data_IF_836325192513
#
_entry.id   IF_836325192513
#
_cell.length_a   1.000
_cell.length_b   1.000
_cell.length_c   1.000
_cell.angle_alpha   90.00
_cell.angle_beta   90.00
_cell.angle_gamma   90.00
#
_symmetry.space_group_name_H-M   'P 1'
#
loop_
_entity.id
_entity.type
_entity.pdbx_description
1 polymer ?
#
# COMPACT_ATOMS: atom_id res chain seq x y z
N UNK A 1 -46.15 16.11 -1.25
CA UNK A 1 -45.03 15.79 -1.88
C UNK A 1 -44.16 16.79 -0.83
N UNK A 2 -44.09 16.00 0.04
CA UNK A 2 -42.79 16.05 0.83
C UNK A 2 -41.23 15.69 0.68
N UNK A 3 -40.63 16.94 0.30
CA UNK A 3 -38.99 16.93 -0.07
C UNK A 3 -38.29 16.55 1.19
N UNK A 4 -38.03 14.67 0.78
CA UNK A 4 -36.77 14.56 1.77
C UNK A 4 -35.85 15.47 1.79
N UNK A 5 -35.70 16.14 2.87
CA UNK A 5 -34.07 16.82 3.18
C UNK A 5 -33.48 15.75 3.46
N UNK A 6 -32.16 15.15 2.78
CA UNK A 6 -31.20 14.28 3.08
C UNK A 6 -29.89 15.57 3.35
N UNK A 7 -30.25 15.60 5.17
CA UNK A 7 -28.93 15.80 5.84
C UNK A 7 -27.87 15.23 5.91
N UNK A 8 -26.85 15.46 5.15
CA UNK A 8 -25.53 14.25 4.79
C UNK A 8 -24.78 14.45 6.00
N UNK A 9 -25.26 13.41 6.60
CA UNK A 9 -24.42 12.38 7.94
C UNK A 9 -22.81 12.97 7.68
N UNK A 10 -22.26 13.61 8.95
CA UNK A 10 -20.67 13.72 8.40
C UNK A 10 -20.37 12.12 8.56
N UNK A 11 -19.27 12.28 7.24
CA UNK A 11 -18.64 10.70 7.45
C UNK A 11 -17.60 10.24 8.77
N UNK A 12 -17.93 10.58 9.88
CA UNK A 12 -17.51 10.86 11.08
C UNK A 12 -19.01 9.99 11.84
N UNK A 13 -19.81 10.92 11.85
CA UNK A 13 -21.01 10.99 12.26
C UNK A 13 -21.90 9.33 11.69
N UNK A 14 -21.29 9.21 10.51
CA UNK A 14 -22.01 7.75 9.99
C UNK A 14 -20.97 6.77 10.44
N UNK A 15 -19.77 7.24 10.75
CA UNK A 15 -19.20 5.72 11.77
C UNK A 15 -19.48 5.43 12.82
N UNK A 16 -19.71 6.61 13.46
CA UNK A 16 -20.26 6.37 14.76
C UNK A 16 -21.47 5.75 15.11
N UNK A 17 -22.39 5.70 14.28
CA UNK A 17 -23.54 5.27 14.03
C UNK A 17 -23.63 3.86 14.15
N UNK A 18 -22.24 3.39 12.73
CA UNK A 18 -22.03 2.06 12.50
C UNK A 18 -21.37 1.38 13.42
N UNK A 19 -20.86 2.06 14.32
CA UNK A 19 -20.01 1.30 15.61
C UNK A 19 -21.10 1.54 16.80
N UNK A 20 -21.70 2.34 17.23
CA UNK A 20 -22.89 2.32 17.94
C UNK A 20 -23.90 0.65 17.62
N UNK A 21 -24.02 0.27 16.35
CA UNK A 21 -24.88 -0.70 16.18
C UNK A 21 -24.53 -1.88 16.00
N UNK A 22 -23.09 -1.99 15.83
CA UNK A 22 -22.21 -3.44 15.97
C UNK A 22 -22.19 -3.67 17.11
N UNK A 23 -22.00 -2.79 18.06
CA UNK A 23 -21.46 -2.67 19.39
C UNK A 23 -22.59 -3.06 20.33
N UNK A 24 -23.70 -2.24 20.32
CA UNK A 24 -24.62 -2.97 20.39
C UNK A 24 -25.57 -4.65 20.06
N UNK A 25 -25.62 -5.07 19.19
CA UNK A 25 -25.17 -5.83 18.10
C UNK A 25 -24.59 -7.55 19.17
N UNK A 26 -23.21 -6.72 19.40
CA UNK A 26 -22.21 -7.88 20.21
C UNK A 26 -22.96 -8.41 21.31
N UNK A 27 -23.25 -7.02 22.33
CA UNK A 27 -23.72 -6.52 23.37
C UNK A 27 -24.59 -7.72 24.22
N UNK A 28 -25.68 -7.94 22.53
CA UNK A 28 -26.89 -9.27 23.07
C UNK A 28 -26.65 -10.94 22.35
N UNK A 29 -25.38 -10.54 21.95
CA UNK A 29 -25.25 -11.81 21.23
C UNK A 29 -23.73 -12.55 22.07
N UNK A 30 -23.73 -12.07 23.24
CA UNK A 30 -22.23 -12.51 23.95
C UNK A 30 -21.70 -12.02 25.32
N UNK A 31 -22.81 -12.10 25.86
CA UNK A 31 -22.20 -11.57 27.40
C UNK A 31 -20.73 -11.85 27.84
N UNK A 32 -20.32 -12.40 27.66
CA UNK A 32 -18.69 -13.21 27.99
C UNK A 32 -17.59 -12.34 26.87
N UNK A 33 -17.93 -11.26 26.28
CA UNK A 33 -16.62 -10.54 25.46
C UNK A 33 -16.52 -8.92 26.48
N UNK A 34 -15.79 -8.56 26.57
CA UNK A 34 -14.86 -7.89 27.13
C UNK A 34 -15.25 -6.33 26.52
N UNK A 35 -16.07 -5.69 27.50
CA UNK A 35 -16.52 -4.11 26.66
C UNK A 35 -15.57 -3.54 26.28
N UNK A 36 -14.27 -3.33 26.62
CA UNK A 36 -13.06 -3.04 25.43
C UNK A 36 -12.85 -3.14 24.16
N UNK A 37 -12.99 -4.47 24.11
CA UNK A 37 -13.15 -5.63 22.57
C UNK A 37 -14.45 -4.70 22.23
N UNK A 38 -15.70 -5.09 22.28
CA UNK A 38 -16.46 -4.72 22.05
C UNK A 38 -16.84 -3.16 21.33
N UNK A 39 -16.14 -2.55 22.11
CA UNK A 39 -15.94 -1.23 21.29
C UNK A 39 -15.23 -0.76 20.34
N UNK A 40 -13.94 -2.06 20.43
CA UNK A 40 -13.06 -1.49 19.61
C UNK A 40 -13.66 -2.33 18.36
N UNK A 41 -14.18 -3.59 18.28
CA UNK A 41 -14.79 -4.16 17.51
C UNK A 41 -16.13 -3.09 16.61
N UNK A 42 -16.76 -2.10 17.21
CA UNK A 42 -17.72 -0.84 16.59
C UNK A 42 -16.74 -0.24 15.53
N UNK A 43 -15.48 0.60 16.67
CA UNK A 43 -14.79 1.22 16.05
C UNK A 43 -14.43 0.98 14.22
N UNK A 44 -13.99 -0.58 14.64
CA UNK A 44 -13.63 -1.06 13.25
C UNK A 44 -14.14 -1.18 12.47
N UNK A 45 -16.12 -1.71 12.45
CA UNK A 45 -16.91 -1.90 11.77
C UNK A 45 -17.30 -0.08 11.22
N UNK A 46 -17.67 0.76 11.70
CA UNK A 46 -17.55 2.41 11.82
C UNK A 46 -16.77 2.91 10.23
N UNK A 47 -15.14 2.86 10.68
CA UNK A 47 -14.28 2.82 9.87
C UNK A 47 -14.38 2.30 8.67
N UNK A 48 -14.92 0.97 8.57
CA UNK A 48 -14.76 0.00 7.28
C UNK A 48 -15.54 0.51 6.30
N UNK A 49 -16.90 0.63 7.10
CA UNK A 49 -18.20 1.31 6.79
C UNK A 49 -18.27 2.53 6.05
N UNK A 50 -17.43 3.79 6.48
CA UNK A 50 -17.02 4.84 5.94
C UNK A 50 -15.77 4.76 5.23
N UNK A 51 -15.01 3.82 5.21
CA UNK A 51 -14.11 3.67 3.83
C UNK A 51 -15.07 3.09 2.41
N UNK A 52 -15.47 2.47 2.76
CA UNK A 52 -16.42 1.73 1.63
C UNK A 52 -17.68 2.70 1.22
N UNK A 53 -17.89 3.91 1.69
CA UNK A 53 -18.68 5.26 0.88
C UNK A 53 -17.67 5.59 -0.03
N UNK A 54 -16.46 5.99 0.42
CA UNK A 54 -15.26 6.63 -0.54
C UNK A 54 -15.00 5.59 -1.81
N UNK A 55 -15.46 4.38 -2.40
CA UNK A 55 -15.58 4.15 -3.10
C UNK A 55 -16.36 4.00 -4.45
N UNK A 56 -15.09 4.11 -5.54
CA UNK A 56 -16.19 4.71 -6.87
C UNK A 56 -17.28 3.46 -7.03
N UNK A 57 -18.31 3.45 -7.65
CA UNK A 57 -19.48 2.99 -8.09
C UNK A 57 -18.92 1.29 -8.71
N UNK A 58 -18.01 1.86 -9.30
CA UNK A 58 -17.72 0.37 -10.08
C UNK A 58 -17.20 -0.23 -9.09
N UNK A 59 -16.21 -0.37 -7.90
CA UNK A 59 -15.51 -1.01 -6.82
C UNK A 59 -16.80 -1.46 -5.78
N UNK A 60 -17.69 -0.47 -5.51
CA UNK A 60 -18.61 -1.01 -4.51
C UNK A 60 -19.80 -2.23 -5.43
N UNK A 61 -19.70 -1.70 -6.82
CA UNK A 61 -20.12 -3.44 -7.60
C UNK A 61 -19.68 -4.11 -7.86
N UNK A 62 -18.42 -4.37 -7.26
CA UNK A 62 -17.39 -5.47 -7.41
C UNK A 62 -17.02 -5.70 -6.22
N UNK A 63 -17.39 -5.17 -5.22
CA UNK A 63 -17.54 -5.79 -3.48
C UNK A 63 -19.32 -6.91 -3.82
N UNK A 64 -20.25 -6.12 -4.13
CA UNK A 64 -21.49 -6.36 -4.21
C UNK A 64 -21.33 -8.24 -5.07
N UNK A 65 -20.29 -8.73 -6.21
CA UNK A 65 -20.43 -9.34 -7.06
C UNK A 65 -19.73 -10.98 -5.92
N UNK A 66 -18.51 -10.40 -4.67
CA UNK A 66 -18.17 -11.23 -4.10
C UNK A 66 -18.45 -12.21 -2.95
N UNK A 67 -19.80 -11.21 -2.85
CA UNK A 67 -20.87 -11.35 -1.40
C UNK A 67 -20.71 -12.62 -1.11
N UNK A 68 -20.47 -13.99 -1.69
CA UNK A 68 -20.46 -15.22 -1.26
C UNK A 68 -19.35 -15.27 -0.41
N UNK A 69 -18.35 -14.74 -0.99
CA UNK A 69 -16.71 -15.12 -0.53
C UNK A 69 -16.41 -14.24 0.54
N UNK A 70 -16.97 -13.24 1.10
CA UNK A 70 -16.63 -12.36 2.03
C UNK A 70 -16.64 -12.77 3.47
N UNK A 71 -17.57 -13.44 3.68
CA UNK A 71 -17.07 -14.01 5.34
C UNK A 71 -15.69 -14.70 5.05
N UNK A 72 -14.94 -15.24 4.30
CA UNK A 72 -13.56 -15.78 4.20
C UNK A 72 -13.12 -14.65 3.97
N UNK A 73 -13.33 -14.15 2.99
CA UNK A 73 -12.42 -12.29 2.55
C UNK A 73 -12.36 -11.97 4.74
N UNK A 74 -13.50 -11.49 4.99
CA UNK A 74 -13.22 -11.27 6.28
C UNK A 74 -12.50 -11.81 7.38
N UNK A 75 -12.92 -13.09 7.75
CA UNK A 75 -11.87 -14.30 8.54
C UNK A 75 -10.63 -14.25 8.15
N UNK A 76 -9.99 -13.86 6.82
CA UNK A 76 -8.44 -13.71 6.86
C UNK A 76 -8.16 -12.28 6.98
N UNK A 77 -8.97 -11.21 7.34
CA UNK A 77 -8.96 -9.80 7.59
C UNK A 77 -8.50 -9.66 8.84
N UNK A 78 -9.15 -10.66 9.78
CA UNK A 78 -9.69 -10.24 11.15
C UNK A 78 -8.15 -11.26 11.88
N UNK A 79 -7.92 -12.04 11.09
CA UNK A 79 -6.47 -13.09 11.35
C UNK A 79 -5.35 -12.19 11.12
N UNK A 80 -5.19 -11.64 9.92
CA UNK A 80 -4.24 -10.66 9.81
C UNK A 80 -4.34 -9.10 10.90
N UNK A 81 -5.31 -8.35 11.08
CA UNK A 81 -5.50 -7.65 12.13
C UNK A 81 -4.82 -8.17 13.32
N UNK A 82 -5.29 -9.51 13.71
CA UNK A 82 -4.90 -9.72 15.22
C UNK A 82 -3.45 -10.00 15.15
N UNK A 83 -2.94 -10.82 14.03
CA UNK A 83 -1.59 -10.92 13.82
C UNK A 83 -1.01 -10.23 14.09
N UNK A 84 -1.27 -8.24 13.78
CA UNK A 84 -0.86 -7.09 13.86
C UNK A 84 -0.39 -6.51 14.72
N UNK A 85 -1.90 -6.79 15.60
CA UNK A 85 -1.93 -6.26 16.72
C UNK A 85 -1.42 -7.40 18.21
N UNK A 86 -1.12 -8.30 17.49
CA UNK A 86 -0.21 -9.41 18.71
C UNK A 86 1.30 -8.74 18.47
N UNK A 87 1.71 -8.94 17.20
CA UNK A 87 3.22 -7.92 16.75
C UNK A 87 3.33 -6.52 18.13
N UNK A 88 2.22 -5.58 17.34
CA UNK A 88 2.23 -4.66 18.16
C UNK A 88 2.75 -4.22 20.14
N UNK A 89 1.50 -5.55 20.35
CA UNK A 89 1.49 -5.65 21.97
C UNK A 89 2.84 -6.60 22.25
N UNK A 90 3.43 -6.96 22.08
CA UNK A 90 4.95 -7.77 22.18
C UNK A 90 6.10 -6.31 21.85
N UNK A 91 5.88 -5.84 20.94
CA UNK A 91 6.40 -4.41 20.95
C UNK A 91 6.33 -3.40 22.54
N UNK A 92 5.40 -3.23 23.04
CA UNK A 92 4.94 -2.31 23.86
C UNK A 92 5.48 -2.61 25.45
N UNK A 93 6.32 -3.44 25.41
CA UNK A 93 7.11 -3.11 26.75
C UNK A 93 8.42 -2.49 26.73
N UNK A 94 8.24 -1.10 26.32
CA UNK A 94 9.35 -0.43 26.59
C UNK A 94 8.38 1.09 26.40
N UNK A 95 8.38 1.78 27.32
CA UNK A 95 8.09 3.24 27.75
C UNK A 95 8.93 4.28 26.98
N UNK A 96 8.74 4.57 26.65
CA UNK A 96 9.35 5.68 26.15
C UNK A 96 10.02 6.80 27.95
N UNK A 97 10.93 7.64 27.32
CA UNK A 97 11.03 8.46 27.59
C UNK A 97 12.60 8.71 26.54
N UNK A 98 12.64 9.80 25.59
CA UNK A 98 14.09 10.55 25.58
C UNK A 98 15.25 9.78 25.59
N UNK A 99 15.37 8.99 24.63
CA UNK A 99 17.27 8.82 23.52
C UNK A 99 17.20 8.29 22.66
N UNK A 100 18.05 8.06 21.96
CA UNK A 100 18.28 7.39 20.63
C UNK A 100 18.99 6.19 21.50
N UNK A 101 18.97 5.16 21.01
CA UNK A 101 19.92 4.33 20.64
C UNK A 101 19.26 3.63 19.15
N UNK A 102 19.63 3.51 18.10
CA UNK A 102 20.72 2.62 17.63
C UNK A 102 20.53 1.26 18.13
N UNK A 103 19.21 0.22 17.77
CA UNK A 103 19.58 -1.08 16.83
C UNK A 103 18.30 -1.35 16.06
N UNK A 104 18.24 -0.37 15.35
CA UNK A 104 17.59 -1.32 14.05
C UNK A 104 17.91 -2.47 13.66
N UNK A 105 17.17 -3.69 14.49
CA UNK A 105 17.49 -4.69 13.73
C UNK A 105 16.93 -5.11 12.66
N UNK A 106 17.72 -5.05 12.04
CA UNK A 106 17.81 -5.27 10.41
C UNK A 106 17.25 -6.32 9.94
N UNK A 107 16.14 -5.90 10.12
CA UNK A 107 15.22 -7.19 9.12
C UNK A 107 15.23 -7.02 7.74
N UNK A 108 16.54 -7.98 7.52
CA UNK A 108 17.33 -8.26 6.29
C UNK A 108 16.25 -8.22 5.35
N UNK A 109 17.02 -6.89 4.62
CA UNK A 109 15.83 -6.77 2.66
C UNK A 109 15.07 -7.35 2.27
N UNK A 110 13.84 -7.64 2.25
CA UNK A 110 13.11 -9.14 1.90
C UNK A 110 13.56 -9.25 0.27
N UNK A 111 13.92 -10.85 0.21
CA UNK A 111 14.91 -11.17 -0.59
C UNK A 111 14.03 -11.30 -1.90
N UNK A 112 14.71 -11.33 -3.25
CA UNK A 112 13.70 -11.34 -4.39
C UNK A 112 12.53 -12.12 -4.28
N UNK A 113 12.60 -13.53 -3.47
CA UNK A 113 11.91 -14.85 -3.53
C UNK A 113 10.06 -14.21 -2.67
N UNK A 114 10.62 -13.27 -1.79
CA UNK A 114 9.78 -12.90 -0.65
C UNK A 114 8.84 -12.22 -1.31
N UNK A 115 8.97 -11.17 -2.28
CA UNK A 115 8.75 -10.43 -3.13
C UNK A 115 7.52 -10.87 -4.24
N UNK A 116 8.03 -12.12 -4.68
CA UNK A 116 7.36 -13.10 -5.53
C UNK A 116 5.69 -13.42 -4.68
N UNK A 117 6.13 -13.93 -3.58
CA UNK A 117 4.63 -14.28 -2.64
C UNK A 117 3.89 -13.61 -2.25
N UNK A 118 4.10 -12.38 -2.34
CA UNK A 118 3.32 -10.66 -1.83
C UNK A 118 2.61 -10.47 -3.20
N UNK A 119 1.22 -9.83 -2.78
CA UNK A 119 0.47 -8.93 -3.32
C UNK A 119 1.48 -7.63 -3.82
N UNK A 120 1.54 -7.58 -5.27
CA UNK A 120 2.34 -6.20 -5.85
C UNK A 120 1.54 -5.00 -5.24
N UNK A 121 0.26 -4.58 -5.05
CA UNK A 121 -0.52 -3.38 -5.14
C UNK A 121 0.22 -3.13 -3.17
N UNK A 122 0.57 -4.72 -2.23
CA UNK A 122 0.82 -4.33 -0.58
C UNK A 122 2.21 -3.35 -0.94
N UNK A 123 3.34 -3.37 -1.77
CA UNK A 123 4.70 -2.98 -1.90
C UNK A 123 5.07 -2.23 -3.05
N UNK A 124 4.13 -2.38 -4.01
CA UNK A 124 5.02 -1.15 -5.32
C UNK A 124 3.94 -0.17 -5.11
N UNK A 125 2.55 -0.10 -4.16
CA UNK A 125 2.13 0.81 -4.08
C UNK A 125 1.08 0.72 -5.46
N UNK A 126 0.40 2.54 -6.00
CA UNK A 126 -0.60 1.94 -7.11
C UNK A 126 0.32 1.65 -8.52
N UNK A 127 -0.27 0.79 -8.84
CA UNK A 127 -0.14 0.28 -10.13
C UNK A 127 -0.99 -0.03 -11.60
N UNK A 128 -0.20 0.05 -12.62
CA UNK A 128 -1.45 0.51 -13.66
C UNK A 128 -0.90 -0.69 -15.31
N UNK A 129 -2.06 -1.04 -15.71
CA UNK A 129 -1.25 -1.53 -16.40
C UNK A 129 -1.26 -0.44 -18.26
N UNK A 130 -0.74 -1.05 -18.98
CA UNK A 130 -0.32 -0.31 -20.25
C UNK A 130 -2.25 0.39 -21.04
N UNK A 131 -3.00 -0.28 -20.73
CA UNK A 131 -3.98 0.42 -21.40
C UNK A 131 -4.79 1.40 -20.57
N UNK A 132 -4.34 1.95 -19.67
CA UNK A 132 -4.63 2.98 -18.25
C UNK A 132 -3.46 4.12 -18.69
N UNK A 133 -2.50 3.81 -18.95
CA UNK A 133 -1.37 4.78 -18.90
C UNK A 133 -1.66 5.45 -20.03
N UNK A 134 -2.27 4.77 -21.15
CA UNK A 134 -2.61 5.25 -22.46
C UNK A 134 -3.88 6.18 -22.26
N UNK A 135 -4.49 6.20 -21.50
CA UNK A 135 -5.67 6.81 -21.72
C UNK A 135 -6.01 7.78 -20.54
N UNK A 136 -5.17 7.44 -19.59
CA UNK A 136 -4.64 8.77 -18.11
C UNK A 136 -3.85 9.56 -18.37
N UNK A 137 -2.56 9.12 -18.58
CA UNK A 137 -1.17 9.62 -19.06
C UNK A 137 -0.57 10.08 -20.33
N UNK A 138 -1.55 10.08 -21.06
CA UNK A 138 -1.12 10.36 -22.59
C UNK A 138 0.00 8.90 -23.17
N UNK A 139 0.95 8.52 -22.69
CA UNK A 139 1.29 7.38 -22.41
C UNK A 139 1.24 6.06 -24.28
N UNK A 140 1.41 6.18 -24.94
CA UNK A 140 1.54 5.58 -26.03
C UNK A 140 2.20 4.36 -25.68
N UNK A 141 1.59 3.15 -25.77
CA UNK A 141 2.03 1.55 -25.95
C UNK A 141 3.26 1.30 -26.30
N UNK A 142 3.76 1.95 -27.70
CA UNK A 142 4.82 1.68 -28.46
C UNK A 142 6.11 2.65 -28.06
N UNK A 143 5.64 4.05 -26.85
CA UNK A 143 6.46 4.59 -26.34
C UNK A 143 6.91 3.99 -24.89
N UNK A 144 6.21 3.26 -24.06
CA UNK A 144 5.77 3.08 -22.94
C UNK A 144 6.70 1.07 -22.73
N UNK A 145 6.71 0.74 -23.97
CA UNK A 145 7.58 -0.19 -24.91
C UNK A 145 9.16 -0.12 -24.90
N UNK A 146 9.37 0.58 -25.66
CA UNK A 146 10.84 1.25 -25.92
C UNK A 146 11.18 1.76 -24.52
N UNK A 147 10.46 2.76 -23.85
CA UNK A 147 10.95 2.97 -22.41
C UNK A 147 11.72 1.65 -21.73
N UNK A 148 10.34 0.63 -21.24
CA UNK A 148 10.91 -0.35 -20.71
C UNK A 148 11.71 -1.37 -21.14
N UNK A 149 12.07 -1.43 -22.27
CA UNK A 149 12.98 -2.33 -23.19
C UNK A 149 14.70 -1.56 -22.65
N UNK A 150 14.57 -0.17 -22.51
CA UNK A 150 15.52 0.94 -22.32
C UNK A 150 16.12 1.11 -20.75
N UNK A 151 14.92 0.10 -19.82
CA UNK A 151 15.39 0.34 -18.62
C UNK A 151 14.80 1.37 -18.13
N UNK A 152 13.80 2.71 -19.19
CA UNK A 152 13.50 3.72 -17.92
C UNK A 152 12.70 3.73 -17.81
N UNK A 153 11.68 2.51 -17.70
CA UNK A 153 10.84 2.00 -16.64
C UNK A 153 10.77 0.76 -16.38
N UNK A 154 10.38 0.72 -14.67
CA UNK A 154 10.42 -0.43 -14.21
C UNK A 154 9.09 -1.01 -14.22
N UNK A 155 9.09 -2.59 -14.85
CA UNK A 155 7.58 -3.42 -15.37
C UNK A 155 7.73 -3.86 -14.35
N UNK A 156 6.74 -4.23 -13.50
CA UNK A 156 6.53 -5.57 -12.61
C UNK A 156 5.63 -6.61 -13.09
N UNK A 157 5.50 -7.72 -12.91
CA UNK A 157 4.85 -9.18 -13.65
C UNK A 157 3.77 -9.38 -12.46
N UNK A 158 2.42 -9.01 -12.83
CA UNK A 158 1.43 -9.33 -12.36
C UNK A 158 0.75 -11.06 -12.73
N UNK A 159 1.22 -11.86 -12.08
CA UNK A 159 1.24 -13.40 -12.77
C UNK A 159 1.94 -13.44 -14.12
N UNK A 160 1.41 -14.99 -14.31
CA UNK A 160 2.11 -15.30 -15.53
C UNK A 160 2.52 -14.19 -16.73
N UNK A 161 2.05 -13.71 -17.41
CA UNK A 161 2.64 -12.45 -18.67
C UNK A 161 1.71 -11.46 -18.98
N UNK A 162 1.31 -10.73 -17.94
CA UNK A 162 1.09 -9.10 -17.42
C UNK A 162 1.96 -8.59 -16.65
N UNK A 163 2.10 -7.58 -17.28
CA UNK A 163 3.07 -6.49 -16.50
C UNK A 163 2.41 -4.94 -16.74
N UNK A 164 2.34 -4.56 -14.93
CA UNK A 164 1.97 -4.07 -14.51
C UNK A 164 3.25 -2.99 -14.52
N UNK A 165 3.07 -1.55 -13.98
CA UNK A 165 3.81 -0.09 -14.36
C UNK A 165 3.17 1.02 -12.67
N UNK A 166 4.30 0.81 -11.74
CA UNK A 166 4.00 1.39 -10.26
C UNK A 166 3.80 2.91 -10.97
N UNK A 167 2.51 3.68 -10.74
CA UNK A 167 2.56 5.30 -10.91
C UNK A 167 3.41 6.24 -10.21
N UNK A 168 4.15 5.90 -9.60
CA UNK A 168 5.31 6.87 -8.86
C UNK A 168 6.08 7.12 -9.94
N UNK A 169 6.46 6.12 -10.42
CA UNK A 169 7.59 6.48 -11.41
C UNK A 169 7.68 7.16 -12.48
N UNK A 170 5.96 7.98 -12.84
CA UNK A 170 5.92 9.11 -13.75
C UNK A 170 6.09 10.20 -13.25
N UNK A 171 6.37 11.18 -13.85
CA UNK A 171 6.11 12.77 -13.60
C UNK A 171 5.32 13.35 -15.18
N UNK A 172 4.59 14.24 -14.66
CA UNK A 172 3.94 14.58 -16.17
C UNK A 172 3.65 13.51 -17.61
N UNK A 173 3.65 12.18 -17.65
CA UNK A 173 3.36 11.10 -18.21
C UNK A 173 4.73 10.87 -19.19
N UNK A 174 5.60 11.13 -18.06
CA UNK A 174 7.42 10.74 -18.34
C UNK A 174 8.48 9.92 -17.46
N UNK A 175 8.77 8.88 -17.12
CA UNK A 175 9.80 8.27 -16.55
C UNK A 175 10.60 9.06 -15.60
N UNK A 176 10.70 9.10 -14.85
CA UNK A 176 11.42 9.65 -13.67
C UNK A 176 13.13 9.29 -14.16
N UNK A 177 13.89 10.41 -14.30
CA UNK A 177 15.12 10.24 -14.61
C UNK A 177 16.14 9.12 -13.81
N UNK A 178 17.22 8.83 -14.00
CA UNK A 178 18.15 8.06 -13.41
C UNK A 178 17.56 6.91 -13.11
N UNK A 179 15.93 6.36 -13.06
CA UNK A 179 15.66 5.07 -13.34
C UNK A 179 16.55 3.62 -13.64
N UNK A 180 16.77 4.21 -15.12
CA UNK A 180 17.81 3.20 -15.84
C UNK A 180 18.95 2.62 -15.33
N UNK A 181 19.47 3.52 -14.75
CA UNK A 181 21.17 3.91 -14.20
C UNK A 181 21.03 3.00 -12.78
N UNK A 182 19.83 3.56 -11.83
CA UNK A 182 19.35 2.55 -10.56
C UNK A 182 19.13 0.90 -10.87
N UNK A 183 18.54 0.50 -12.22
CA UNK A 183 18.22 -0.44 -12.60
C UNK A 183 18.91 -1.39 -13.24
N UNK A 184 19.93 -0.72 -13.80
CA UNK A 184 20.93 -1.54 -14.26
C UNK A 184 22.07 -1.74 -13.40
N UNK A 185 21.49 -1.09 -11.79
CA UNK A 185 23.16 -1.71 -11.16
C UNK A 185 22.45 -2.50 -9.95
N UNK A 186 20.80 -2.32 -9.81
CA UNK A 186 20.68 -3.51 -8.85
C UNK A 186 19.90 -5.13 -10.10
N UNK A 187 19.87 -4.76 -11.23
CA UNK A 187 19.58 -5.30 -11.93
C UNK A 187 18.10 -6.48 -11.71
N UNK A 188 17.44 -6.55 -10.45
CA UNK A 188 16.04 -7.14 -10.59
C UNK A 188 15.13 -6.13 -9.97
N UNK A 189 13.58 -6.41 -11.23
CA UNK A 189 13.04 -5.12 -11.26
C UNK A 189 12.30 -5.10 -9.57
N UNK A 190 11.55 -6.08 -9.00
CA UNK A 190 11.25 -6.07 -8.02
C UNK A 190 12.07 -5.12 -6.79
N UNK A 191 13.22 -5.84 -7.04
CA UNK A 191 14.48 -5.26 -5.80
C UNK A 191 14.90 -3.67 -6.06
N UNK A 192 14.55 -3.87 -6.99
CA UNK A 192 14.95 -2.05 -7.27
C UNK A 192 13.99 -0.93 -7.16
N UNK A 193 12.99 -1.63 -7.59
CA UNK A 193 11.10 -0.94 -7.66
C UNK A 193 11.37 -0.74 -5.45
N UNK A 194 11.46 -1.87 -5.20
CA UNK A 194 11.16 -1.88 -3.59
C UNK A 194 12.36 -1.01 -2.65
N UNK A 195 13.49 -0.83 -3.14
CA UNK A 195 14.50 0.05 -2.72
C UNK A 195 14.08 1.74 -2.96
N UNK A 196 13.90 2.05 -4.03
CA UNK A 196 13.21 3.25 -4.89
C UNK A 196 11.97 3.83 -3.99
N UNK A 197 11.29 2.73 -3.52
CA UNK A 197 9.98 3.50 -2.63
C UNK A 197 10.15 3.07 -1.36
N UNK A 198 11.44 3.41 -1.00
CA UNK A 198 11.91 2.90 0.64
C UNK A 198 12.82 3.92 1.01
N UNK A 199 12.72 4.30 2.73
CA UNK A 199 14.04 4.85 2.87
C UNK A 199 15.47 4.02 2.73
N UNK A 200 16.06 4.82 2.14
CA UNK A 200 17.47 4.03 2.12
C UNK A 200 18.77 4.59 2.83
N UNK A 201 19.18 3.60 3.56
CA UNK A 201 20.05 4.06 4.82
C UNK A 201 21.56 4.10 4.33
N UNK A 202 21.51 4.25 2.98
CA UNK A 202 22.82 5.16 2.06
C UNK A 202 22.26 6.65 1.37
N UNK A 203 20.80 7.03 1.75
CA UNK A 203 20.58 8.47 1.51
C UNK A 203 20.08 8.83 2.77
N UNK A 204 20.51 8.55 4.15
CA UNK A 204 20.17 8.69 5.73
C UNK A 204 18.91 8.71 5.47
N UNK A 205 17.83 7.61 5.46
CA UNK A 205 16.51 7.13 5.27
C UNK A 205 15.20 8.11 4.39
N UNK A 206 15.96 8.90 3.93
CA UNK A 206 15.63 9.06 2.50
C UNK A 206 15.33 8.82 1.59
N UNK A 207 14.11 9.05 0.66
CA UNK A 207 13.22 7.86 -0.43
C UNK A 207 14.03 7.97 -1.94
N UNK A 208 14.29 7.21 -2.19
CA UNK A 208 15.17 7.17 -3.37
C UNK A 208 14.61 7.96 -4.85
N UNK A 209 13.28 7.70 -5.00
CA UNK A 209 12.22 7.99 -5.95
C UNK A 209 12.07 9.43 -5.95
N UNK A 210 11.93 9.51 -4.48
CA UNK A 210 11.11 11.28 -4.42
C UNK A 210 13.27 12.13 -4.94
N UNK A 211 14.44 11.55 -4.58
CA UNK A 211 15.00 12.36 -4.77
C UNK A 211 15.41 12.45 -6.24
N UNK A 212 14.89 10.96 -7.24
CA UNK A 212 15.41 11.31 -8.69
C UNK A 212 14.12 12.69 -8.93
N UNK A 213 13.14 12.29 -8.52
CA UNK A 213 12.25 13.69 -8.89
C UNK A 213 12.47 15.29 -8.39
N UNK A 214 13.61 15.27 -7.71
CA UNK A 214 14.24 16.83 -7.15
C UNK A 214 15.66 16.25 -8.05
N UNK A 215 15.62 16.10 -9.24
CA UNK A 215 16.97 15.85 -9.82
C UNK A 215 18.60 15.16 -9.27
N UNK A 216 17.87 14.85 -8.46
CA UNK A 216 19.21 14.48 -7.05
C UNK A 216 20.07 13.03 -8.11
N UNK A 217 19.98 12.66 -9.60
CA UNK A 217 20.45 11.29 -9.74
C UNK A 217 21.48 11.06 -9.59
N UNK A 218 22.87 11.88 -9.22
CA UNK A 218 24.01 11.08 -8.61
C UNK A 218 23.98 10.56 -7.48
N UNK A 219 23.51 11.26 -6.63
CA UNK A 219 23.52 11.38 -5.28
C UNK A 219 22.47 9.26 -4.90
N UNK A 220 21.63 9.42 -5.92
CA UNK A 220 20.82 7.86 -5.54
C UNK A 220 21.51 6.78 -6.46
N UNK A 221 22.47 7.35 -7.70
CA UNK A 221 22.97 6.31 -8.63
C UNK A 221 24.12 6.07 -7.51
N UNK A 222 25.32 6.41 -6.98
CA UNK A 222 25.93 6.09 -5.48
C UNK A 222 25.41 5.33 -4.88
N UNK A 223 24.52 5.74 -3.98
CA UNK A 223 23.70 4.80 -3.04
C UNK A 223 23.24 3.47 -3.52
N UNK A 224 23.00 3.50 -4.68
CA UNK A 224 22.39 2.15 -5.72
C UNK A 224 23.26 1.22 -5.41
N UNK A 225 24.28 1.86 -5.99
CA UNK A 225 25.65 0.96 -6.28
C UNK A 225 26.91 0.23 -4.59
N UNK A 226 26.19 1.52 -3.94
CA UNK A 226 26.79 1.09 -2.61
C UNK A 226 25.74 -0.47 -2.06
N UNK A 227 24.34 -0.22 -2.47
CA UNK A 227 23.45 -0.96 -1.81
C UNK A 227 23.39 -2.25 -2.30
N UNK A 228 24.24 -2.51 -3.95
CA UNK A 228 24.25 -3.76 -4.83
C UNK A 228 25.11 -4.12 -4.67
N UNK A 229 26.32 -4.14 -4.09
CA UNK A 229 27.59 -4.19 -3.22
C UNK A 229 27.77 -5.16 -2.19
N UNK A 230 26.30 -4.64 -1.13
CA UNK A 230 25.99 -5.17 -0.01
C UNK A 230 25.49 -6.29 -0.24
#
# INVERSE_FOLDING_TARGET
MSRFQTTGLGQDEFAEMVAEDVERALAHYDEAINQSTVVSVGKIAGSIASAVTLLSPKHQRAIDAIHADLPGLASKFVRALAAEAARRSEAGVTDMPTALPADETLAAPPRSDDLESMLIEDWAGRVAGSTYLEENLRIARSTLHRWQRRGDVIALRKGGRKHVFPLAQFVDGRPVAGISDVQSLIGNPRLTWLWLTRPAAQLDGRIPIDLLRQDQIEEVVEAARAFASS
#
